data_IF_723241275615
#
_entry.id   IF_723241275615
#
_cell.length_a   1.000
_cell.length_b   1.000
_cell.length_c   1.000
_cell.angle_alpha   90.00
_cell.angle_beta   90.00
_cell.angle_gamma   90.00
#
_symmetry.space_group_name_H-M   'P 1'
#
loop_
_entity.id
_entity.type
_entity.pdbx_description
1 polymer ?
#
# COMPACT_ATOMS: atom_id res chain seq x y z
N UNK A 1 17.69 3.65 -0.53
CA UNK A 1 16.11 3.94 -0.62
C UNK A 1 15.69 4.94 -0.58
N UNK A 2 15.50 5.54 0.51
CA UNK A 2 14.98 7.15 0.83
C UNK A 2 16.22 7.90 1.37
N UNK A 3 16.30 8.76 0.37
CA UNK A 3 17.73 9.73 0.19
C UNK A 3 16.93 10.93 0.96
N UNK A 4 16.26 11.28 0.34
CA UNK A 4 16.00 12.61 1.07
C UNK A 4 14.61 13.27 2.08
N UNK A 5 14.40 11.86 2.68
CA UNK A 5 13.75 12.08 3.75
C UNK A 5 13.87 12.78 4.82
N UNK A 6 15.22 13.30 5.22
CA UNK A 6 16.25 14.24 5.92
C UNK A 6 16.58 15.41 5.41
N UNK A 7 16.42 16.13 3.88
CA UNK A 7 16.79 16.94 3.49
C UNK A 7 15.73 18.23 4.24
N UNK A 8 16.73 19.60 3.93
CA UNK A 8 16.18 20.56 4.74
C UNK A 8 14.38 20.96 3.88
N UNK A 9 13.96 20.21 3.00
CA UNK A 9 12.70 20.63 2.21
C UNK A 9 11.95 19.35 2.32
N UNK A 10 12.32 18.46 3.06
CA UNK A 10 11.03 17.77 4.08
C UNK A 10 10.91 18.12 5.28
N UNK A 11 8.91 17.57 4.95
CA UNK A 11 8.47 18.13 5.92
C UNK A 11 8.25 16.96 7.10
N UNK A 12 8.95 15.91 7.22
CA UNK A 12 8.93 14.96 8.18
C UNK A 12 10.28 14.55 8.68
N UNK A 13 10.98 15.87 8.30
CA UNK A 13 12.87 15.99 8.67
C UNK A 13 13.03 15.18 10.35
N UNK A 14 13.51 14.03 10.25
CA UNK A 14 14.37 13.32 11.40
C UNK A 14 12.69 12.61 12.11
N UNK A 15 11.71 12.49 11.89
CA UNK A 15 10.43 11.75 11.99
C UNK A 15 10.23 10.07 11.90
N UNK A 16 11.31 10.01 10.46
CA UNK A 16 11.19 8.57 10.09
C UNK A 16 12.72 8.07 10.21
N UNK A 17 12.84 7.15 11.35
CA UNK A 17 13.50 6.48 11.88
C UNK A 17 14.22 4.81 11.59
N UNK A 18 14.75 4.08 11.35
CA UNK A 18 15.02 3.25 11.09
C UNK A 18 14.54 2.22 12.32
N UNK A 19 15.10 2.48 13.42
CA UNK A 19 14.67 1.65 14.76
C UNK A 19 13.60 1.68 15.40
N UNK A 20 12.46 2.37 14.68
CA UNK A 20 11.50 2.98 15.02
C UNK A 20 10.23 2.16 14.03
N UNK A 21 11.14 1.89 12.93
CA UNK A 21 10.30 0.87 11.58
C UNK A 21 10.76 -0.26 12.58
N UNK A 22 11.46 -0.89 12.37
CA UNK A 22 12.22 -2.54 13.28
C UNK A 22 11.46 -2.71 14.31
N UNK A 23 10.98 -1.68 15.62
CA UNK A 23 10.42 -1.67 16.92
C UNK A 23 8.83 -2.11 16.29
N UNK A 24 8.33 -0.98 15.45
CA UNK A 24 6.81 -1.08 14.93
C UNK A 24 6.83 -2.43 14.08
N UNK A 25 7.43 -2.89 13.40
CA UNK A 25 7.80 -3.94 12.67
C UNK A 25 7.54 -5.51 13.71
N UNK A 26 8.68 -5.34 14.33
CA UNK A 26 8.51 -6.88 15.24
C UNK A 26 7.47 -6.92 15.96
N UNK A 27 6.39 -6.07 16.45
CA UNK A 27 5.00 -6.06 17.24
C UNK A 27 4.42 -7.14 16.05
N UNK A 28 4.61 -6.74 14.60
CA UNK A 28 3.32 -7.30 13.76
C UNK A 28 4.57 -8.58 13.15
N UNK A 29 5.57 -9.23 13.26
CA UNK A 29 6.28 -10.61 12.48
C UNK A 29 5.67 -11.80 13.04
N UNK A 30 4.98 -11.73 14.48
CA UNK A 30 4.12 -13.04 14.59
C UNK A 30 2.67 -13.06 13.99
N UNK A 31 2.68 -12.39 13.19
CA UNK A 31 0.90 -12.51 12.27
C UNK A 31 1.85 -12.11 11.14
N UNK A 32 3.34 -12.96 10.85
CA UNK A 32 3.44 -12.69 9.08
C UNK A 32 4.23 -11.27 8.54
N UNK A 33 4.35 -10.46 8.70
CA UNK A 33 4.68 -8.99 8.37
C UNK A 33 6.39 -8.92 8.27
N UNK A 34 6.44 -9.72 6.64
CA UNK A 34 7.57 -10.03 6.58
C UNK A 34 8.79 -10.51 6.88
N UNK A 35 7.83 -11.63 7.38
CA UNK A 35 8.53 -13.20 7.74
C UNK A 35 7.41 -14.04 6.99
N UNK A 36 6.12 -13.57 6.28
CA UNK A 36 5.93 -15.08 5.62
C UNK A 36 6.31 -15.85 4.64
N UNK A 37 6.52 -17.17 4.80
CA UNK A 37 7.43 -18.00 4.38
C UNK A 37 7.18 -18.91 3.23
N UNK A 38 6.50 -18.44 2.45
CA UNK A 38 5.66 -18.99 1.12
C UNK A 38 7.11 -19.69 0.66
N UNK A 39 7.97 -18.59 0.50
CA UNK A 39 9.37 -19.54 -0.32
C UNK A 39 10.38 -19.06 0.57
N UNK A 40 11.41 -19.79 1.01
CA UNK A 40 12.87 -19.24 1.65
C UNK A 40 13.36 -18.10 1.54
N UNK A 41 13.53 -17.38 2.05
CA UNK A 41 13.88 -15.67 1.85
C UNK A 41 13.11 -14.40 0.83
N UNK A 42 12.44 -14.78 -0.27
CA UNK A 42 12.00 -14.02 -0.95
C UNK A 42 10.64 -13.35 -0.53
N UNK A 43 9.58 -13.68 -0.22
CA UNK A 43 8.59 -13.25 -0.09
C UNK A 43 8.10 -12.16 1.24
N UNK A 44 8.77 -12.46 1.74
CA UNK A 44 9.02 -11.58 3.34
C UNK A 44 9.68 -9.96 2.81
N UNK A 45 10.82 -10.38 1.56
CA UNK A 45 11.66 -8.92 0.92
C UNK A 45 10.40 -8.19 0.14
N UNK A 46 10.08 -9.33 -0.77
CA UNK A 46 8.94 -8.63 -1.74
C UNK A 46 7.41 -7.90 -1.05
N UNK A 47 7.18 -8.47 0.08
CA UNK A 47 6.00 -7.38 1.35
C UNK A 47 6.62 -7.03 1.62
N UNK A 48 7.91 -6.45 2.38
CA UNK A 48 8.51 -5.32 2.91
C UNK A 48 8.73 -4.18 1.43
N UNK A 49 8.81 -4.51 0.31
CA UNK A 49 8.80 -4.09 -0.88
C UNK A 49 7.70 -3.18 -1.01
N UNK A 50 6.91 -4.06 -1.36
CA UNK A 50 5.65 -3.73 -1.37
C UNK A 50 5.05 -2.95 -0.57
N UNK A 51 4.60 -2.94 0.42
CA UNK A 51 4.96 -2.11 1.69
C UNK A 51 5.13 -1.00 1.70
N UNK A 52 6.34 -0.64 1.58
CA UNK A 52 7.36 0.68 1.38
C UNK A 52 7.31 1.31 -0.21
N UNK A 53 6.97 0.90 -0.82
CA UNK A 53 6.30 0.80 -2.19
C UNK A 53 5.06 1.72 -1.87
N UNK A 54 3.61 1.45 -0.69
CA UNK A 54 2.68 1.90 -0.92
C UNK A 54 2.73 3.03 0.12
N UNK A 55 3.92 3.11 1.20
CA UNK A 55 3.94 4.08 2.28
C UNK A 55 4.55 5.23 1.25
N UNK A 56 6.03 4.55 0.82
CA UNK A 56 6.82 5.76 -0.14
C UNK A 56 6.51 6.36 -0.90
N UNK A 57 4.91 6.36 -1.81
CA UNK A 57 4.73 6.90 -2.86
C UNK A 57 3.28 7.82 -2.02
N UNK A 58 2.82 7.75 -0.91
CA UNK A 58 1.79 8.12 -0.37
C UNK A 58 2.40 9.38 0.25
N UNK A 59 3.63 9.38 0.53
CA UNK A 59 4.29 10.17 1.55
C UNK A 59 5.33 11.00 0.97
N UNK A 60 5.58 10.49 0.04
CA UNK A 60 6.39 11.96 -0.96
C UNK A 60 5.64 13.01 -1.44
N UNK A 61 6.69 14.02 -1.62
CA UNK A 61 6.46 15.37 -1.27
C UNK A 61 6.80 16.33 -2.93
N UNK A 62 7.68 15.29 -4.16
CA UNK A 62 8.23 15.78 -4.89
C UNK A 62 7.27 15.56 -6.62
N UNK A 63 7.24 16.43 -6.69
CA UNK A 63 6.32 16.94 -8.16
C UNK A 63 6.94 16.49 -9.32
N UNK A 64 6.99 15.29 -9.76
CA UNK A 64 7.74 14.76 -10.92
C UNK A 64 7.03 13.64 -11.49
N UNK A 65 7.29 12.89 -12.86
CA UNK A 65 7.39 11.78 -13.39
C UNK A 65 7.63 10.74 -12.90
N UNK A 66 7.50 9.62 -12.72
CA UNK A 66 8.51 8.26 -12.06
C UNK A 66 9.90 8.25 -12.36
N UNK A 67 10.76 8.86 -12.16
CA UNK A 67 12.46 9.46 -12.24
C UNK A 67 12.83 8.37 -10.53
N UNK A 68 14.22 7.99 -10.66
CA UNK A 68 15.22 7.82 -9.68
C UNK A 68 14.68 9.38 -8.47
N UNK A 69 14.83 10.01 -8.93
CA UNK A 69 14.72 10.99 -7.96
C UNK A 69 13.42 11.50 -7.26
N UNK A 70 12.20 10.58 -7.98
CA UNK A 70 11.23 10.75 -6.80
C UNK A 70 10.56 9.62 -5.56
N UNK A 71 11.59 8.31 -6.54
CA UNK A 71 12.14 7.59 -4.84
C UNK A 71 12.25 8.63 -3.71
N UNK A 72 13.65 9.43 -4.18
CA UNK A 72 14.47 9.78 -3.30
C UNK A 72 13.50 10.54 -2.24
N UNK A 73 12.66 10.71 -2.19
CA UNK A 73 11.47 11.95 -1.70
C UNK A 73 10.25 11.13 -1.13
N UNK A 74 10.23 9.76 -1.11
CA UNK A 74 9.74 9.05 -0.50
C UNK A 74 9.96 9.05 0.77
N UNK A 75 9.01 9.04 2.19
CA UNK A 75 8.89 9.48 3.42
C UNK A 75 9.52 11.03 3.33
N UNK A 76 8.75 12.17 2.69
CA UNK A 76 8.68 13.56 2.65
C UNK A 76 8.00 14.13 4.15
N UNK A 77 6.57 13.20 3.99
CA UNK A 77 5.60 13.49 4.88
C UNK A 77 5.25 12.82 5.99
N UNK A 78 4.70 12.93 7.00
CA UNK A 78 4.02 11.94 8.04
C UNK A 78 2.82 12.57 8.14
N UNK A 79 2.36 13.18 7.78
CA UNK A 79 0.76 14.00 7.40
C UNK A 79 0.26 14.71 6.82
N UNK A 80 -0.94 14.17 6.21
CA UNK A 80 -1.46 14.67 4.91
C UNK A 80 -1.33 15.88 4.99
N UNK A 81 -0.93 16.73 3.85
CA UNK A 81 -1.10 18.26 3.86
C UNK A 81 -2.31 19.36 3.80
N UNK A 82 -3.46 18.47 3.26
CA UNK A 82 -4.66 19.47 3.18
C UNK A 82 -5.69 18.50 3.58
N UNK A 83 -6.00 18.05 4.85
CA UNK A 83 -7.33 16.97 5.28
C UNK A 83 -7.85 17.47 6.54
N UNK A 84 -8.77 18.35 6.52
CA UNK A 84 -10.05 18.33 7.28
C UNK A 84 -10.37 17.22 7.71
N UNK A 85 -10.15 15.82 7.54
CA UNK A 85 -10.97 14.93 7.48
C UNK A 85 -10.05 14.04 8.59
N UNK A 86 -11.11 13.79 9.85
CA UNK A 86 -10.05 12.88 11.09
C UNK A 86 -11.09 11.45 10.07
N UNK A 87 -11.18 10.58 8.91
CA UNK A 87 -11.43 9.42 8.13
C UNK A 87 -12.05 8.78 9.31
N UNK A 88 -13.29 9.15 9.82
CA UNK A 88 -14.21 8.38 10.32
C UNK A 88 -15.35 8.05 9.68
N UNK A 89 -15.56 6.66 9.78
CA UNK A 89 -16.58 5.74 9.65
C UNK A 89 -17.52 5.64 10.03
N UNK A 90 -18.94 6.75 10.06
CA UNK A 90 -20.07 6.62 10.81
C UNK A 90 -20.77 4.67 10.56
N UNK A 91 -20.93 4.63 9.81
CA UNK A 91 -21.65 3.47 9.14
C UNK A 91 -21.04 2.04 10.51
N UNK A 92 -19.65 1.90 11.10
CA UNK A 92 -19.01 1.22 11.97
C UNK A 92 -18.95 1.94 13.42
N UNK A 93 -19.33 3.20 13.71
CA UNK A 93 -19.24 3.62 14.69
C UNK A 93 -19.47 2.98 16.09
N UNK A 94 -20.34 2.04 15.89
CA UNK A 94 -21.02 1.36 16.76
C UNK A 94 -19.97 0.27 17.32
N UNK A 95 -19.82 -0.55 15.96
CA UNK A 95 -18.42 -1.57 16.48
C UNK A 95 -16.91 -1.01 17.17
N UNK A 96 -16.85 -0.65 15.70
CA UNK A 96 -15.42 0.56 16.13
C UNK A 96 -15.37 1.94 16.29
N UNK A 97 -15.58 2.38 17.51
CA UNK A 97 -15.86 3.89 18.27
C UNK A 97 -14.40 3.98 17.81
N UNK A 98 -14.71 5.53 17.03
CA UNK A 98 -13.69 6.35 16.76
C UNK A 98 -13.07 7.00 18.03
N UNK A 99 -11.97 7.23 18.28
CA UNK A 99 -10.94 7.62 19.83
C UNK A 99 -11.13 8.99 19.46
N UNK A 100 -11.45 10.27 19.84
CA UNK A 100 -11.47 11.70 19.75
C UNK A 100 -9.83 11.88 19.55
N UNK A 101 -9.89 12.83 18.82
CA UNK A 101 -8.48 12.99 18.67
C UNK A 101 -7.50 12.45 17.40
N UNK A 102 -8.10 10.63 17.18
CA UNK A 102 -6.79 10.12 16.42
C UNK A 102 -7.66 10.24 14.91
N UNK A 103 -6.79 10.06 14.18
CA UNK A 103 -6.99 9.77 12.44
C UNK A 103 -6.35 8.29 12.72
N UNK A 104 -7.08 7.49 11.59
CA UNK A 104 -7.18 6.53 11.22
C UNK A 104 -6.21 5.66 10.07
N UNK A 105 -5.39 6.40 9.99
CA UNK A 105 -4.20 5.93 9.17
C UNK A 105 -4.07 4.39 8.57
N UNK A 106 -3.28 4.20 7.42
CA UNK A 106 -2.73 3.30 6.77
C UNK A 106 -2.81 1.69 7.68
N UNK A 107 -3.75 0.62 6.90
CA UNK A 107 -3.97 -0.27 7.13
C UNK A 107 -2.95 -1.66 6.22
N UNK A 108 -1.63 -2.23 6.55
CA UNK A 108 -1.97 -3.53 5.91
C UNK A 108 -1.96 -4.79 6.60
N UNK A 109 -2.02 -4.94 7.92
CA UNK A 109 -2.14 -6.30 8.07
C UNK A 109 -3.77 -6.35 8.64
N UNK A 110 -4.07 -4.79 9.02
CA UNK A 110 -6.06 -5.07 8.84
C UNK A 110 -6.70 -4.81 7.88
N UNK A 111 -7.79 -5.63 7.69
CA UNK A 111 -8.52 -5.14 6.90
C UNK A 111 -9.07 -4.16 6.84
N UNK A 112 -9.98 -3.30 5.64
CA UNK A 112 -10.49 -1.62 6.21
C UNK A 112 -12.00 -1.97 6.65
N UNK A 113 -12.73 -3.06 5.99
CA UNK A 113 -14.12 -3.65 6.49
C UNK A 113 -14.19 -5.14 6.71
N UNK A 114 -14.91 -5.33 7.57
CA UNK A 114 -16.01 -6.57 7.85
C UNK A 114 -16.17 -7.33 6.72
N UNK A 115 -15.34 -8.99 6.51
CA UNK A 115 -15.30 -9.56 5.41
C UNK A 115 -14.44 -9.26 4.55
N UNK A 116 -13.81 -7.95 4.21
CA UNK A 116 -12.44 -7.70 3.17
C UNK A 116 -10.92 -8.33 3.39
N UNK A 117 -10.31 -8.79 3.05
CA UNK A 117 -8.73 -9.41 2.83
C UNK A 117 -8.00 -8.24 3.36
N UNK A 118 -7.33 -8.12 4.36
CA UNK A 118 -6.04 -7.40 4.40
C UNK A 118 -5.13 -7.37 3.44
N UNK A 119 -4.57 -6.46 2.79
CA UNK A 119 -3.35 -5.79 2.11
C UNK A 119 -2.04 -7.22 2.01
N UNK A 120 -2.41 -7.03 3.77
CA UNK A 120 -1.18 -8.39 3.77
C UNK A 120 -1.55 -9.94 3.02
N UNK A 121 -2.60 -10.60 3.41
CA UNK A 121 -3.62 -11.43 3.02
C UNK A 121 -3.03 -11.52 1.28
N UNK A 122 -3.83 -10.51 0.76
CA UNK A 122 -3.73 -10.51 -0.24
C UNK A 122 -2.18 -10.53 -1.34
N UNK A 123 -1.50 -10.08 -0.50
CA UNK A 123 -0.41 -9.99 -1.13
C UNK A 123 0.55 -10.60 -1.00
N UNK A 124 0.62 -11.56 -0.03
CA UNK A 124 1.43 -12.84 0.73
C UNK A 124 0.54 -14.39 -0.28
N UNK A 125 -0.73 -13.87 -0.17
CA UNK A 125 -1.26 -15.10 -0.86
C UNK A 125 -2.33 -15.90 -0.36
N UNK A 126 -2.52 -15.43 1.21
CA UNK A 126 -3.38 -16.30 2.10
C UNK A 126 -4.80 -16.23 1.94
N UNK A 127 -4.75 -15.03 1.29
CA UNK A 127 -6.30 -14.45 0.72
C UNK A 127 -6.73 -15.28 -0.39
N UNK A 128 -7.53 -16.50 -0.29
CA UNK A 128 -8.42 -16.95 -1.79
C UNK A 128 -9.50 -16.24 -2.68
N UNK A 129 -9.20 -15.51 -3.50
CA UNK A 129 -9.97 -15.02 -3.96
C UNK A 129 -11.55 -16.02 -4.45
N UNK A 130 -12.64 -15.52 -4.20
CA UNK A 130 -14.10 -15.85 -4.52
C UNK A 130 -14.34 -15.77 -6.30
N UNK A 131 -15.70 -16.98 -6.31
CA UNK A 131 -15.40 -16.86 -7.56
C UNK A 131 -16.02 -14.99 -7.75
N UNK A 132 -17.05 -14.69 -6.96
CA UNK A 132 -17.06 -13.04 -7.40
C UNK A 132 -16.19 -12.06 -7.32
N UNK A 133 -14.70 -12.60 -6.95
CA UNK A 133 -13.63 -11.48 -6.92
C UNK A 133 -12.97 -12.29 -8.61
N UNK A 134 -12.97 -13.82 -8.85
CA UNK A 134 -12.07 -13.88 -9.76
C UNK A 134 -13.06 -13.39 -11.14
N UNK A 135 -14.59 -13.29 -10.89
CA UNK A 135 -15.21 -12.66 -12.16
C UNK A 135 -15.17 -11.09 -12.15
N UNK A 136 -14.65 -10.82 -10.84
CA UNK A 136 -14.06 -8.78 -10.66
C UNK A 136 -13.01 -8.46 -11.14
N UNK A 137 -11.70 -9.82 -11.62
CA UNK A 137 -10.43 -9.65 -11.89
C UNK A 137 -9.81 -9.43 -10.57
N UNK A 138 -9.82 -9.58 -9.63
CA UNK A 138 -9.34 -9.51 -8.41
C UNK A 138 -8.37 -11.03 -8.07
N UNK A 139 -6.96 -10.80 -8.59
CA UNK A 139 -6.42 -11.94 -7.94
C UNK A 139 -5.55 -11.09 -7.28
N UNK A 140 -4.55 -12.41 -6.06
CA UNK A 140 -3.81 -12.30 -5.18
C UNK A 140 -2.89 -11.82 -5.85
N UNK A 141 -2.49 -10.40 -5.40
CA UNK A 141 -1.05 -9.79 -6.02
C UNK A 141 -0.83 -7.89 -5.13
N UNK A 142 0.58 -7.79 -5.91
CA UNK A 142 0.43 -6.21 -5.76
C UNK A 142 -0.90 -5.41 -6.50
N UNK A 143 -1.30 -5.69 -7.42
CA UNK A 143 -2.64 -4.93 -7.90
C UNK A 143 -3.70 -4.59 -6.65
N UNK A 144 -4.42 -6.29 -6.44
CA UNK A 144 -5.52 -6.28 -5.63
C UNK A 144 -4.88 -5.97 -3.92
N UNK A 145 -3.85 -5.45 -4.07
CA UNK A 145 -3.39 -4.34 -2.87
C UNK A 145 -3.79 -2.88 -2.96
N UNK A 146 -3.61 -2.44 -4.15
CA UNK A 146 -3.96 -1.10 -4.91
C UNK A 146 -5.10 -1.02 -4.36
N UNK A 147 -6.11 -2.04 -4.86
CA UNK A 147 -7.79 -2.07 -4.79
C UNK A 147 -8.31 -2.22 -3.63
N UNK A 148 -7.86 -3.08 -2.38
CA UNK A 148 -7.56 -2.96 -0.99
C UNK A 148 -7.61 -1.63 -0.42
N UNK A 149 -6.50 -1.08 -0.58
CA UNK A 149 -6.16 0.44 0.30
C UNK A 149 -6.62 1.43 -0.36
N UNK A 150 -6.79 2.00 -1.50
CA UNK A 150 -7.14 2.75 -1.94
C UNK A 150 -8.23 2.90 -3.66
N UNK A 151 -8.42 1.99 -3.59
CA UNK A 151 -9.33 0.72 -5.51
C UNK A 151 -9.76 2.49 -5.92
N UNK A 152 -10.72 2.86 -5.26
CA UNK A 152 -11.64 3.18 -5.50
C UNK A 152 -11.30 5.33 -6.39
N UNK A 153 -9.67 5.47 -5.87
CA UNK A 153 -8.98 6.16 -6.63
C UNK A 153 -8.23 5.81 -7.56
N UNK A 154 -7.72 4.60 -8.03
CA UNK A 154 -6.60 4.22 -8.52
C UNK A 154 -7.10 3.01 -9.65
N UNK A 155 -7.93 2.11 -9.58
CA UNK A 155 -8.68 0.67 -9.98
C UNK A 155 -9.76 0.85 -10.79
N UNK A 156 -9.47 -0.21 -11.69
CA UNK A 156 -10.87 -0.12 -12.28
C UNK A 156 -11.35 1.21 -13.45
N UNK A 157 -9.85 2.03 -13.69
CA UNK A 157 -9.85 3.01 -14.62
C UNK A 157 -9.34 2.89 -16.09
N UNK A 158 -8.48 1.50 -16.27
CA UNK A 158 -8.03 1.29 -17.31
C UNK A 158 -6.36 1.62 -16.47
N UNK A 159 -5.57 1.31 -17.69
CA UNK A 159 -3.87 1.96 -17.18
C UNK A 159 -3.97 3.33 -17.26
N UNK A 160 -3.38 3.88 -15.80
CA UNK A 160 -3.69 5.43 -15.69
C UNK A 160 -1.98 5.80 -15.04
N UNK A 161 -1.56 6.95 -14.70
CA UNK A 161 -0.54 7.29 -14.45
C UNK A 161 0.16 6.81 -12.85
N UNK A 162 -1.73 7.13 -12.11
CA UNK A 162 -0.99 7.00 -10.96
C UNK A 162 -1.26 5.44 -10.70
N UNK A 163 -1.68 4.43 -11.24
CA UNK A 163 -1.44 3.16 -10.76
C UNK A 163 0.19 3.20 -11.38
N UNK A 164 0.13 3.16 -12.94
CA UNK A 164 1.88 3.03 -12.86
C UNK A 164 2.91 3.46 -12.54
N UNK A 165 2.45 4.70 -12.16
CA UNK A 165 3.92 5.11 -10.68
C UNK A 165 3.77 4.64 -9.47
N UNK A 166 2.33 3.86 -9.34
CA UNK A 166 2.52 3.27 -7.83
C UNK A 166 3.62 1.57 -8.34
N UNK A 167 3.25 1.32 -9.59
CA UNK A 167 4.03 0.08 -9.35
C UNK A 167 5.10 0.00 -10.07
N UNK A 168 5.82 1.49 -10.61
CA UNK A 168 7.07 1.96 -10.87
C UNK A 168 8.15 2.45 -9.31
N UNK A 169 7.07 2.49 -8.30
CA UNK A 169 7.75 2.59 -7.36
C UNK A 169 8.09 1.02 -6.76
N UNK A 170 7.18 -0.02 -6.52
CA UNK A 170 7.40 -1.47 -6.37
C UNK A 170 8.74 -1.88 -6.82
N UNK A 171 8.17 -2.05 -8.02
CA UNK A 171 9.91 -2.49 -8.92
C UNK A 171 10.62 -1.78 -8.52
N UNK A 172 11.22 -0.56 -8.40
CA UNK A 172 12.28 0.10 -8.05
C UNK A 172 12.54 -0.56 -6.41
N UNK A 173 11.78 -0.55 -5.85
CA UNK A 173 12.21 -1.08 -4.13
C UNK A 173 12.66 -3.40 -4.45
N UNK A 174 11.76 -3.38 -5.60
CA UNK A 174 12.20 -4.80 -5.19
C UNK A 174 13.93 -4.87 -5.67
N UNK A 175 14.27 -4.10 -7.20
CA UNK A 175 15.60 -3.64 -7.27
C UNK A 175 16.74 -3.32 -6.37
N UNK A 176 16.10 -2.25 -5.61
CA UNK A 176 17.38 -2.07 -4.65
C UNK A 176 17.14 -3.14 -3.08
N UNK A 177 16.33 -3.73 -3.21
CA UNK A 177 16.31 -5.37 -2.32
C UNK A 177 17.26 -6.27 -2.93
N UNK A 178 17.58 -6.25 -3.98
CA UNK A 178 18.14 -7.14 -4.60
C UNK A 178 16.93 -8.58 -5.25
N UNK A 179 15.64 -8.05 -5.31
CA UNK A 179 14.99 -8.98 -5.57
C UNK A 179 15.07 -9.08 -7.37
N UNK A 180 14.97 -8.31 -8.40
CA UNK A 180 14.41 -7.87 -9.48
C UNK A 180 12.90 -7.73 -9.44
N UNK A 181 12.83 -7.27 -10.64
CA UNK A 181 11.56 -6.71 -11.18
C UNK A 181 11.20 -8.13 -12.02
N UNK A 182 11.61 -9.48 -11.96
CA UNK A 182 10.96 -10.63 -12.20
C UNK A 182 10.72 -11.04 -11.24
N UNK A 183 10.92 -10.35 -10.03
CA UNK A 183 10.50 -11.14 -8.79
C UNK A 183 8.76 -10.64 -8.29
N UNK A 184 8.58 -9.76 -9.12
CA UNK A 184 7.15 -9.17 -8.67
C UNK A 184 5.82 -9.51 -9.01
N UNK A 185 5.80 -10.97 -9.59
CA UNK A 185 4.66 -11.85 -10.41
C UNK A 185 4.66 -11.47 -11.45
N UNK A 186 3.68 -12.14 -12.18
CA UNK A 186 3.42 -12.02 -13.91
C UNK A 186 2.16 -10.14 -13.58
N UNK A 187 2.97 -9.92 -14.56
CA UNK A 187 1.90 -8.03 -14.72
C UNK A 187 0.62 -8.46 -14.41
N UNK A 188 -0.22 -9.39 -14.70
CA UNK A 188 -1.99 -9.41 -14.59
C UNK A 188 -2.18 -9.29 -13.12
N UNK A 189 -1.05 -9.37 -12.35
CA UNK A 189 -1.46 -9.75 -11.06
C UNK A 189 -0.33 -8.42 -10.52
N UNK A 190 0.10 -7.23 -10.94
CA UNK A 190 0.60 -6.22 -10.96
C UNK A 190 -0.14 -5.29 -10.69
N UNK A 191 -0.65 -5.19 -11.76
CA UNK A 191 -1.68 -3.73 -11.84
C UNK A 191 -3.34 -3.89 -11.29
N UNK A 192 -3.78 -3.20 -11.11
CA UNK A 192 -5.44 -3.20 -10.87
C UNK A 192 -6.16 -2.85 -12.23
N UNK A 193 -6.00 -1.95 -12.97
CA UNK A 193 -6.17 -1.53 -13.89
C UNK A 193 -7.72 -1.40 -14.38
N UNK A 194 -8.11 -3.12 -14.50
CA UNK A 194 -9.03 -3.99 -14.88
C UNK A 194 -9.74 -4.55 -13.49
N UNK A 195 -9.30 -4.26 -12.68
CA UNK A 195 -10.06 -4.71 -11.26
C UNK A 195 -11.35 -3.57 -11.28
N UNK A 196 -12.38 -4.63 -10.35
CA UNK A 196 -13.42 -4.24 -10.20
C UNK A 196 -13.23 -3.55 -8.67
N UNK A 197 -13.58 -2.15 -8.18
CA UNK A 197 -13.19 -1.69 -7.09
C UNK A 197 -13.88 -2.50 -5.79
N UNK A 198 -13.13 -2.47 -4.39
CA UNK A 198 -13.85 -3.51 -3.26
C UNK A 198 -14.62 -2.36 -2.77
N UNK A 199 -14.08 -0.87 -2.52
CA UNK A 199 -14.88 -0.20 -1.54
C UNK A 199 -15.25 1.33 -3.06
N UNK A 200 -16.20 0.89 -3.61
CA UNK A 200 -16.59 2.27 -4.72
C UNK A 200 -17.50 3.16 -3.74
N UNK A 201 -16.73 4.23 -4.02
CA UNK A 201 -17.00 5.70 -3.52
C UNK A 201 -18.81 6.10 -4.26
N UNK A 202 -19.36 6.14 -3.24
CA UNK A 202 -21.45 6.32 -3.40
C UNK A 202 -21.22 7.14 -4.50
N UNK A 203 -20.68 7.69 -5.07
CA UNK A 203 -21.76 8.44 -6.65
C UNK A 203 -21.10 7.61 -8.06
N UNK A 204 -21.73 6.51 -8.04
CA UNK A 204 -21.85 5.58 -9.92
C UNK A 204 -23.04 4.67 -8.97
N UNK A 205 -24.24 5.25 -8.87
CA UNK A 205 -25.44 4.39 -9.39
C UNK A 205 -25.39 5.07 -10.69
N UNK A 206 -25.92 4.11 -11.89
CA UNK A 206 -26.32 4.05 -13.62
C UNK A 206 -27.00 5.48 -13.75
#
# INVERSE_FOLDING_TARGET
>A
MFSNRNSLEAHAKGFWDYHSFITASALFQPYGFGTTYINWNFMGTKEIAAFLAHVGIKTSCGHKVATKEQLDWSLCCNKEMNSNSDYRDEHYKNAYPCALGVAYYGRWMKPIKEHQPSAHDVFTGYWTPTKNDTLAKRLSGFGATMNVLYGDLVCGKGDNESVNNIISHYLSYLDLMGVGREGARPHDVLSCAKQVVFNPSSSSSP
#
